data_IF_586292428922
#
_entry.id   IF_586292428922
#
_cell.length_a   1.000
_cell.length_b   1.000
_cell.length_c   1.000
_cell.angle_alpha   90.00
_cell.angle_beta   90.00
_cell.angle_gamma   90.00
#
_symmetry.space_group_name_H-M   'P 1'
#
loop_
_entity.id
_entity.type
_entity.pdbx_description
1 polymer ?
#
# COMPACT_ATOMS: atom_id res chain seq x y z
N UNK A 1 -2.11 -7.57 17.75
CA UNK A 1 -2.90 -7.51 16.11
C UNK A 1 -2.16 -7.70 15.19
N UNK A 2 -1.50 -6.66 14.47
CA UNK A 2 -0.30 -6.99 13.07
C UNK A 2 0.77 -7.79 13.11
N UNK A 3 1.39 -8.31 14.46
CA UNK A 3 2.51 -9.38 14.24
C UNK A 3 1.91 -10.68 14.50
N UNK A 4 0.39 -11.03 14.45
CA UNK A 4 -0.11 -11.92 14.44
C UNK A 4 -0.51 -12.49 13.35
N UNK A 5 -1.00 -11.36 12.58
CA UNK A 5 -1.27 -11.50 11.08
C UNK A 5 -0.24 -11.70 10.03
N UNK A 6 0.99 -11.06 10.73
CA UNK A 6 2.29 -11.01 9.98
C UNK A 6 2.75 -12.95 9.86
N UNK A 7 2.93 -13.40 11.49
CA UNK A 7 3.12 -14.58 11.38
C UNK A 7 2.75 -15.81 10.70
N UNK A 8 1.23 -15.89 11.37
CA UNK A 8 -0.16 -16.65 9.92
C UNK A 8 0.03 -16.44 8.75
N UNK A 9 0.92 -15.07 8.43
CA UNK A 9 0.62 -15.25 6.72
C UNK A 9 2.10 -15.81 6.55
N UNK A 10 3.39 -15.83 7.46
CA UNK A 10 4.45 -16.52 7.44
C UNK A 10 4.53 -17.63 7.18
N UNK A 11 3.88 -18.70 8.11
CA UNK A 11 3.42 -19.80 8.43
C UNK A 11 2.60 -20.24 6.93
N UNK A 12 1.38 -19.42 6.78
CA UNK A 12 1.18 -19.98 5.06
C UNK A 12 1.79 -19.58 4.21
N UNK A 13 2.83 -19.13 3.91
CA UNK A 13 3.66 -18.94 3.37
C UNK A 13 4.70 -19.76 3.72
N UNK A 14 5.14 -20.19 4.27
CA UNK A 14 6.50 -21.25 4.41
C UNK A 14 6.22 -22.41 4.60
N UNK A 15 4.81 -22.83 4.85
CA UNK A 15 4.17 -24.09 4.89
C UNK A 15 4.79 -25.44 3.44
N UNK A 16 5.29 -26.30 3.75
CA UNK A 16 5.87 -27.35 3.25
C UNK A 16 4.84 -27.51 1.87
N UNK A 17 3.68 -27.82 3.04
CA UNK A 17 2.56 -27.94 1.38
C UNK A 17 1.91 -26.94 0.80
N UNK A 18 2.60 -25.84 0.53
CA UNK A 18 1.98 -24.38 0.14
C UNK A 18 2.42 -25.06 -1.95
N UNK A 19 3.47 -25.67 -2.13
CA UNK A 19 3.55 -26.04 -4.15
C UNK A 19 2.87 -26.87 -3.63
N UNK A 20 1.89 -27.92 -2.75
CA UNK A 20 1.34 -29.18 -3.25
C UNK A 20 -0.38 -28.27 -3.24
N UNK A 21 -0.54 -27.54 -2.38
CA UNK A 21 -1.73 -26.72 -2.66
C UNK A 21 -1.84 -26.06 -3.90
N UNK A 22 -0.96 -25.14 -4.36
CA UNK A 22 -0.72 -24.53 -5.63
C UNK A 22 -1.38 -25.61 -6.70
N UNK A 23 -0.10 -26.87 -6.75
CA UNK A 23 -0.57 -28.04 -7.74
C UNK A 23 -2.10 -28.12 -8.24
N UNK A 24 -2.25 -28.72 -6.46
CA UNK A 24 -4.11 -28.91 -6.62
C UNK A 24 -5.17 -28.24 -7.00
N UNK A 25 -4.76 -26.55 -6.70
CA UNK A 25 -5.72 -25.61 -7.47
C UNK A 25 -5.22 -25.74 -9.01
N UNK A 26 -4.30 -25.97 -9.53
CA UNK A 26 -3.96 -25.68 -10.95
C UNK A 26 -4.87 -27.30 -11.71
N UNK A 27 -4.47 -28.09 -11.05
CA UNK A 27 -5.43 -29.02 -11.32
C UNK A 27 -6.52 -29.35 -11.33
N UNK A 28 -7.37 -29.09 -10.44
CA UNK A 28 -8.48 -28.43 -9.84
C UNK A 28 -9.09 -27.78 -11.30
N UNK A 29 -8.81 -26.27 -11.46
CA UNK A 29 -9.36 -25.64 -12.75
C UNK A 29 -9.04 -26.35 -13.87
N UNK A 30 -8.39 -27.39 -14.67
CA UNK A 30 -8.60 -27.97 -15.36
C UNK A 30 -9.58 -29.24 -15.54
N UNK A 31 -9.88 -29.87 -14.60
CA UNK A 31 -10.60 -30.96 -14.08
C UNK A 31 -12.30 -30.18 -14.70
N UNK A 32 -12.80 -30.34 -15.74
CA UNK A 32 -14.37 -30.16 -15.60
C UNK A 32 -15.34 -31.16 -15.09
N UNK A 33 -15.30 -32.38 -14.64
CA UNK A 33 -15.72 -32.68 -13.05
C UNK A 33 -15.95 -31.77 -12.55
N UNK A 34 -15.13 -31.38 -12.02
CA UNK A 34 -14.52 -31.30 -10.08
C UNK A 34 -15.79 -29.57 -10.06
N UNK A 35 -16.60 -29.81 -9.08
CA UNK A 35 -17.69 -28.96 -8.17
C UNK A 35 -17.14 -27.91 -8.28
N UNK A 36 -15.89 -27.45 -7.60
CA UNK A 36 -15.08 -26.10 -7.80
C UNK A 36 -14.18 -25.33 -8.64
N UNK A 37 -14.14 -26.31 -9.74
CA UNK A 37 -13.41 -25.38 -11.10
C UNK A 37 -13.18 -24.70 -11.16
N UNK A 38 -14.50 -23.98 -11.13
CA UNK A 38 -14.89 -22.18 -11.81
C UNK A 38 -14.23 -21.51 -10.42
N UNK A 39 -13.96 -21.97 -9.30
CA UNK A 39 -13.62 -21.23 -8.41
C UNK A 39 -12.37 -21.39 -8.13
N UNK A 40 -11.55 -21.79 -8.48
CA UNK A 40 -10.48 -22.74 -8.65
C UNK A 40 -9.68 -22.19 -9.93
N UNK A 41 -10.22 -21.50 -11.32
CA UNK A 41 -10.27 -20.86 -12.30
C UNK A 41 -9.98 -19.77 -11.88
N UNK A 42 -11.37 -18.89 -10.84
CA UNK A 42 -11.38 -17.74 -10.61
C UNK A 42 -10.05 -17.39 -9.98
N UNK A 43 -9.17 -17.93 -9.06
CA UNK A 43 -8.33 -18.21 -8.23
C UNK A 43 -7.10 -17.75 -9.24
N UNK A 44 -6.94 -18.49 -9.56
CA UNK A 44 -5.73 -18.57 -10.84
C UNK A 44 -5.74 -17.08 -11.40
N UNK A 45 -6.95 -16.98 -11.95
CA UNK A 45 -7.53 -15.36 -13.14
C UNK A 45 -7.01 -14.00 -11.70
N UNK A 46 -7.47 -14.41 -10.94
CA UNK A 46 -7.31 -13.27 -10.08
C UNK A 46 -5.93 -12.88 -9.69
N UNK A 47 -4.87 -14.11 -9.65
CA UNK A 47 -3.64 -13.87 -9.12
C UNK A 47 -2.42 -13.80 -10.34
N UNK A 48 -2.80 -14.41 -11.18
CA UNK A 48 -2.03 -14.60 -12.80
C UNK A 48 -2.11 -13.14 -13.37
N UNK A 49 -3.43 -12.62 -12.95
CA UNK A 49 -3.59 -11.20 -13.37
C UNK A 49 -3.49 -9.97 -12.74
N UNK A 50 -2.46 -8.83 -13.25
CA UNK A 50 -1.68 -8.00 -12.96
C UNK A 50 -2.75 -7.06 -12.41
N UNK A 51 -3.30 -6.81 -11.58
CA UNK A 51 -4.43 -5.62 -10.59
C UNK A 51 -3.92 -4.67 -11.71
N UNK A 52 -2.82 -4.18 -11.65
CA UNK A 52 -2.37 -3.21 -12.57
C UNK A 52 -2.56 -2.77 -14.24
N UNK A 53 -3.00 -3.99 -14.67
CA UNK A 53 -3.22 -4.35 -16.10
C UNK A 53 -5.00 -4.09 -15.93
N UNK A 54 -5.76 -3.65 -15.04
CA UNK A 54 -7.24 -3.48 -15.04
C UNK A 54 -7.48 -2.03 -14.51
N UNK A 55 -6.51 -1.31 -14.13
CA UNK A 55 -6.68 0.14 -13.43
C UNK A 55 -6.90 0.62 -14.78
N UNK A 56 -7.98 0.91 -15.33
CA UNK A 56 -8.16 2.09 -16.56
C UNK A 56 -8.09 3.11 -16.31
N UNK A 57 -7.32 3.72 -14.92
CA UNK A 57 -7.44 4.87 -14.33
C UNK A 57 -6.80 5.61 -14.26
N UNK A 58 -5.45 4.42 -13.84
CA UNK A 58 -4.34 4.62 -13.01
C UNK A 58 -2.89 4.70 -13.98
N UNK A 59 -3.13 5.29 -15.19
CA UNK A 59 -1.68 6.08 -15.73
C UNK A 59 -1.68 7.42 -15.91
N UNK A 60 -1.69 7.94 -14.62
CA UNK A 60 -1.81 9.73 -14.52
C UNK A 60 -1.67 9.31 -12.87
N UNK A 61 -0.21 8.71 -12.42
CA UNK A 61 0.51 9.15 -11.16
C UNK A 61 1.07 10.03 -11.69
N UNK A 62 1.01 11.14 -12.25
CA UNK A 62 1.90 12.73 -12.48
C UNK A 62 3.11 12.43 -11.43
N UNK A 63 4.28 12.14 -11.81
CA UNK A 63 5.29 12.75 -10.46
C UNK A 63 5.40 13.65 -9.68
N UNK A 64 4.31 13.66 -8.91
CA UNK A 64 5.12 15.31 -7.79
C UNK A 64 5.84 15.29 -7.06
N UNK A 65 6.99 15.80 -8.03
CA UNK A 65 8.06 16.41 -7.66
C UNK A 65 8.04 17.89 -5.97
N UNK A 66 8.44 17.52 -5.22
CA UNK A 66 7.70 18.87 -4.25
C UNK A 66 9.08 18.81 -4.19
N UNK A 67 9.89 20.21 -4.33
CA UNK A 67 10.88 21.09 -4.07
C UNK A 67 10.22 22.17 -2.76
N UNK A 68 11.08 21.90 -1.64
CA UNK A 68 11.01 22.69 -0.40
C UNK A 68 12.17 23.25 -0.19
N UNK A 69 11.92 24.94 -0.21
CA UNK A 69 13.18 25.91 -0.48
C UNK A 69 12.76 26.17 1.34
N UNK A 70 13.87 26.03 2.33
CA UNK A 70 13.78 26.93 3.87
C UNK A 70 14.34 28.21 3.58
N UNK A 71 13.38 29.37 3.34
CA UNK A 71 13.99 30.44 4.02
C UNK A 71 14.14 30.67 5.67
N UNK A 72 15.22 31.05 5.40
CA UNK A 72 15.71 31.45 6.89
C UNK A 72 14.88 32.39 7.31
N UNK A 73 14.21 32.18 8.18
CA UNK A 73 13.47 33.35 8.72
C UNK A 73 14.67 34.34 9.97
N UNK A 74 15.01 35.74 9.09
CA UNK A 74 15.53 36.98 9.98
C UNK A 74 15.01 37.31 11.27
N UNK A 75 15.60 36.87 12.45
CA UNK A 75 14.90 36.98 13.93
C UNK A 75 14.58 38.61 13.71
N UNK A 76 13.80 39.15 13.74
CA UNK A 76 13.15 40.28 13.72
C UNK A 76 13.28 40.28 15.23
N UNK A 77 14.10 41.66 16.06
CA UNK A 77 14.32 41.98 17.17
C UNK A 77 13.53 43.27 16.88
N UNK A 78 12.56 42.53 17.76
CA UNK A 78 11.39 43.71 18.52
C UNK A 78 12.30 45.14 19.34
N UNK A 79 12.08 46.40 19.05
CA UNK A 79 12.52 47.20 20.33
C UNK A 79 11.36 47.48 20.59
N UNK A 80 11.02 47.82 21.73
CA UNK A 80 9.93 47.77 22.65
C UNK A 80 10.20 49.38 23.05
N UNK A 81 9.20 50.28 22.61
CA UNK A 81 9.61 51.84 22.90
C UNK A 81 8.81 52.21 24.05
N UNK A 82 9.32 52.08 25.12
CA UNK A 82 8.53 52.60 26.88
C UNK A 82 8.14 53.96 26.19
N UNK A 83 6.60 54.25 26.14
CA UNK A 83 5.87 55.33 26.13
C UNK A 83 5.84 56.30 27.79
N UNK A 84 7.14 57.40 28.00
CA UNK A 84 7.25 57.84 29.20
C UNK A 84 5.68 58.89 29.30
N UNK A 85 4.82 58.41 30.12
CA UNK A 85 3.48 59.52 30.44
C UNK A 85 4.34 60.67 31.17
N UNK A 86 4.36 62.03 30.65
CA UNK A 86 4.60 62.85 31.37
C UNK A 86 3.76 63.43 31.97
N UNK A 87 3.15 63.46 33.45
CA UNK A 87 2.81 63.80 34.39
C UNK A 87 3.07 65.32 34.64
N UNK A 88 2.25 66.40 34.02
CA UNK A 88 2.09 67.05 34.89
C UNK A 88 0.98 68.36 33.74
#
# INVERSE_FOLDING_TARGET
MRARQLELKQTLLEHPDVPKVIETVVRTALDDTHKNQTVAQKILMDRILPISTFDKKYDTKEKITINVSVIESETIKGEVIEQCSDDT
#
